data_IF_976485748836
#
_entry.id   IF_976485748836
#
_cell.length_a   1.000
_cell.length_b   1.000
_cell.length_c   1.000
_cell.angle_alpha   90.00
_cell.angle_beta   90.00
_cell.angle_gamma   90.00
#
_symmetry.space_group_name_H-M   'P 1'
#
loop_
_entity.id
_entity.type
_entity.pdbx_description
1 polymer ?
#
# COMPACT_ATOMS: atom_id res chain seq x y z
N UNK A 1 -51.29 -16.78 -48.30
CA UNK A 1 -49.95 -17.48 -48.24
C UNK A 1 -49.22 -16.35 -47.75
N UNK A 2 -48.89 -16.33 -46.22
CA UNK A 2 -48.33 -15.22 -45.09
C UNK A 2 -46.52 -15.52 -44.72
N UNK A 3 -46.12 -14.37 -45.49
CA UNK A 3 -44.98 -14.69 -44.87
C UNK A 3 -44.20 -14.24 -43.82
N UNK A 4 -43.59 -15.37 -43.47
CA UNK A 4 -42.61 -15.23 -42.10
C UNK A 4 -41.48 -14.33 -42.03
N UNK A 5 -41.64 -13.67 -41.45
CA UNK A 5 -40.22 -12.39 -41.07
C UNK A 5 -39.65 -13.37 -40.32
N UNK A 6 -38.60 -13.73 -40.34
CA UNK A 6 -37.60 -14.52 -39.43
C UNK A 6 -37.45 -13.48 -38.40
N UNK A 7 -37.04 -13.92 -37.26
CA UNK A 7 -36.75 -12.83 -36.19
C UNK A 7 -35.09 -12.88 -36.16
N UNK A 8 -34.28 -11.49 -36.48
CA UNK A 8 -33.32 -10.76 -36.47
C UNK A 8 -32.90 -11.90 -35.33
N UNK A 9 -31.70 -12.19 -35.48
CA UNK A 9 -30.87 -12.69 -34.41
C UNK A 9 -30.46 -11.83 -33.92
N UNK A 10 -29.71 -11.71 -32.61
CA UNK A 10 -29.16 -10.72 -31.51
C UNK A 10 -28.33 -9.67 -32.18
N UNK A 11 -28.40 -8.75 -32.53
CA UNK A 11 -27.31 -7.27 -32.91
C UNK A 11 -25.86 -7.72 -32.78
N UNK A 12 -25.19 -8.22 -33.17
CA UNK A 12 -23.97 -8.76 -32.77
C UNK A 12 -23.56 -7.03 -32.78
N UNK A 13 -22.68 -7.21 -31.54
CA UNK A 13 -21.99 -5.88 -31.02
C UNK A 13 -20.94 -5.53 -31.86
N UNK A 14 -20.60 -4.70 -32.29
CA UNK A 14 -19.81 -4.66 -33.17
C UNK A 14 -17.94 -4.88 -32.83
N UNK A 15 -17.15 -5.31 -33.56
CA UNK A 15 -15.71 -6.25 -33.06
C UNK A 15 -15.42 -5.07 -31.94
N UNK A 16 -15.32 -3.47 -33.10
CA UNK A 16 -14.97 -2.36 -31.56
C UNK A 16 -15.39 -2.23 -30.40
N UNK A 17 -16.58 -2.57 -29.51
CA UNK A 17 -17.52 -2.59 -28.78
C UNK A 17 -17.36 -4.31 -28.24
N UNK A 18 -17.16 -5.08 -28.80
CA UNK A 18 -16.64 -6.64 -28.31
C UNK A 18 -15.24 -6.31 -27.75
N UNK A 19 -14.30 -6.36 -28.33
CA UNK A 19 -12.77 -5.97 -28.39
C UNK A 19 -12.82 -5.11 -26.68
N UNK A 20 -13.45 -3.78 -26.48
CA UNK A 20 -13.40 -3.43 -25.40
C UNK A 20 -13.96 -4.22 -24.12
N UNK A 21 -15.21 -4.63 -24.63
CA UNK A 21 -15.72 -5.60 -23.36
C UNK A 21 -15.23 -6.40 -22.99
N UNK A 22 -13.69 -7.52 -24.08
CA UNK A 22 -13.33 -8.28 -23.22
C UNK A 22 -11.98 -7.52 -22.58
N UNK A 23 -11.31 -6.64 -23.04
CA UNK A 23 -10.12 -6.03 -22.59
C UNK A 23 -10.72 -5.54 -21.11
N UNK A 24 -11.75 -5.04 -21.19
CA UNK A 24 -12.20 -4.22 -19.61
C UNK A 24 -12.72 -5.63 -18.39
N UNK A 25 -12.88 -6.62 -18.96
CA UNK A 25 -12.96 -8.10 -18.50
C UNK A 25 -11.75 -8.41 -18.30
N UNK A 26 -10.69 -8.52 -18.76
CA UNK A 26 -9.63 -9.04 -18.63
C UNK A 26 -8.68 -8.27 -17.56
N UNK A 27 -8.61 -6.64 -17.72
CA UNK A 27 -8.59 -5.73 -17.08
C UNK A 27 -8.93 -6.12 -15.29
N UNK A 28 -10.28 -6.27 -15.48
CA UNK A 28 -11.04 -6.14 -14.11
C UNK A 28 -10.28 -7.21 -12.50
N UNK A 29 -9.53 -7.97 -13.03
CA UNK A 29 -8.76 -9.25 -12.34
C UNK A 29 -7.71 -8.05 -11.63
N UNK A 30 -7.57 -8.58 -10.10
CA UNK A 30 -6.25 -7.98 -10.02
C UNK A 30 -4.98 -8.03 -10.50
N UNK A 31 -4.23 -7.00 -10.92
CA UNK A 31 -3.23 -7.31 -11.29
C UNK A 31 -1.99 -7.68 -10.43
N UNK A 32 -1.86 -8.77 -10.10
CA UNK A 32 -0.41 -9.28 -9.09
C UNK A 32 0.90 -8.04 -9.92
N UNK A 33 1.56 -7.65 -8.80
CA UNK A 33 2.80 -6.85 -9.29
C UNK A 33 3.67 -7.73 -9.71
N UNK A 34 4.75 -7.40 -10.76
CA UNK A 34 5.92 -7.90 -11.25
C UNK A 34 6.83 -7.88 -10.51
N UNK A 35 7.17 -8.75 -9.72
CA UNK A 35 7.96 -8.90 -9.04
C UNK A 35 9.99 -9.02 -9.88
N UNK A 36 11.02 -8.48 -8.91
CA UNK A 36 12.15 -8.93 -9.91
C UNK A 36 11.92 -10.32 -10.10
N UNK A 37 12.53 -11.19 -10.45
CA UNK A 37 13.37 -12.53 -10.65
C UNK A 37 14.29 -12.43 -10.13
N UNK A 38 14.78 -13.77 -9.25
CA UNK A 38 15.92 -14.25 -9.14
C UNK A 38 17.11 -14.53 -9.97
N UNK A 39 17.10 -13.95 -11.33
CA UNK A 39 17.88 -13.92 -11.89
C UNK A 39 18.35 -12.33 -11.82
N UNK A 40 17.49 -11.45 -12.24
CA UNK A 40 17.60 -9.94 -11.97
C UNK A 40 18.48 -9.64 -11.10
N UNK A 41 17.86 -10.29 -10.06
CA UNK A 41 18.03 -9.87 -8.34
C UNK A 41 20.04 -9.97 -8.32
N UNK A 42 20.00 -11.48 -8.70
CA UNK A 42 21.45 -12.03 -8.88
C UNK A 42 22.04 -11.35 -9.80
N UNK A 43 21.97 -11.02 -11.08
CA UNK A 43 23.22 -10.03 -12.28
C UNK A 43 22.94 -9.10 -11.55
N UNK A 44 21.99 -7.98 -11.29
CA UNK A 44 22.43 -6.19 -10.27
C UNK A 44 23.08 -6.98 -8.74
N UNK A 45 23.04 -7.89 -8.07
CA UNK A 45 24.42 -8.25 -6.87
C UNK A 45 25.38 -8.36 -7.61
N UNK A 46 25.70 -8.52 -8.72
CA UNK A 46 27.15 -8.86 -9.59
C UNK A 46 27.08 -10.43 -9.23
N UNK A 47 25.96 -11.33 -8.83
CA UNK A 47 26.32 -12.81 -8.33
C UNK A 47 25.29 -13.52 -9.41
N UNK A 48 26.13 -15.03 -9.55
CA UNK A 48 25.57 -16.05 -10.57
C UNK A 48 24.14 -16.46 -9.60
N UNK A 49 23.30 -16.90 -10.53
CA UNK A 49 22.01 -17.45 -10.22
C UNK A 49 21.72 -18.36 -9.31
N UNK A 50 22.99 -19.30 -9.73
CA UNK A 50 23.06 -20.38 -8.61
C UNK A 50 23.83 -19.78 -7.25
N UNK A 51 24.17 -18.54 -7.02
CA UNK A 51 24.51 -18.09 -5.94
C UNK A 51 23.49 -17.45 -5.10
N UNK A 52 22.46 -17.21 -5.42
CA UNK A 52 21.31 -16.58 -4.57
C UNK A 52 20.55 -17.21 -4.24
N UNK A 53 20.66 -18.46 -5.36
CA UNK A 53 19.71 -19.85 -4.73
C UNK A 53 19.81 -20.46 -3.43
N UNK A 54 21.21 -20.04 -3.11
CA UNK A 54 21.91 -21.07 -2.02
C UNK A 54 21.47 -20.34 -0.73
N UNK A 55 21.03 -18.84 -0.92
CA UNK A 55 20.62 -18.10 -0.30
C UNK A 55 19.39 -18.46 0.02
N UNK A 56 18.00 -18.14 -0.53
CA UNK A 56 16.63 -18.41 -0.72
C UNK A 56 16.33 -19.66 -1.53
N UNK A 57 15.57 -20.60 -1.45
CA UNK A 57 14.92 -21.47 -1.81
C UNK A 57 13.88 -21.06 -2.96
N UNK A 58 13.26 -20.39 -2.69
CA UNK A 58 12.53 -19.58 -3.58
C UNK A 58 12.37 -18.42 -3.63
N UNK A 59 12.01 -17.38 -5.15
CA UNK A 59 11.74 -16.00 -5.15
C UNK A 59 10.55 -15.78 -4.09
N UNK A 60 9.85 -16.42 -3.83
CA UNK A 60 8.86 -16.14 -2.79
C UNK A 60 9.12 -15.82 -0.93
N UNK A 61 10.07 -17.10 -0.57
CA UNK A 61 11.11 -16.84 0.66
C UNK A 61 12.07 -15.21 0.22
N UNK A 62 12.67 -14.69 -0.88
CA UNK A 62 13.44 -13.66 -0.39
C UNK A 62 12.40 -12.39 -0.33
N UNK A 63 11.18 -12.39 -1.14
CA UNK A 63 10.39 -11.87 -1.27
C UNK A 63 9.79 -11.16 0.52
N UNK A 64 9.53 -12.42 1.10
CA UNK A 64 9.17 -11.96 2.46
C UNK A 64 10.00 -11.09 3.40
N UNK A 65 11.31 -11.74 2.83
CA UNK A 65 12.40 -10.91 3.94
C UNK A 65 12.91 -9.75 3.18
N UNK A 66 12.58 -9.23 2.13
CA UNK A 66 12.43 -8.01 1.53
C UNK A 66 11.54 -7.22 2.11
N UNK A 67 10.38 -8.12 2.48
CA UNK A 67 8.92 -7.04 3.28
C UNK A 67 9.64 -6.51 4.39
N UNK A 68 9.92 -8.03 5.38
CA UNK A 68 10.61 -7.87 6.99
C UNK A 68 11.71 -6.10 6.87
N UNK A 69 12.60 -6.64 5.78
CA UNK A 69 13.43 -5.58 5.55
C UNK A 69 12.79 -4.24 5.23
N UNK A 70 11.70 -3.81 4.69
CA UNK A 70 11.57 -2.70 4.13
C UNK A 70 10.44 -2.03 5.07
N UNK A 71 9.72 -3.21 6.11
CA UNK A 71 8.91 -2.74 7.17
C UNK A 71 10.28 -1.99 8.14
N UNK A 72 11.23 -2.51 8.44
CA UNK A 72 12.29 -2.61 9.74
C UNK A 72 12.73 -0.50 9.19
N UNK A 73 13.04 -0.91 7.64
CA UNK A 73 13.44 0.62 7.55
C UNK A 73 12.48 1.59 7.38
N UNK A 74 11.14 1.06 7.32
CA UNK A 74 9.66 2.64 7.17
C UNK A 74 10.03 2.72 9.15
N UNK A 75 10.40 1.77 9.64
CA UNK A 75 9.88 1.53 11.33
C UNK A 75 11.17 2.56 11.93
N UNK A 76 12.37 2.21 11.45
CA UNK A 76 13.37 3.09 11.73
C UNK A 76 13.35 4.83 11.29
N UNK A 77 12.35 5.15 10.04
CA UNK A 77 12.46 6.37 10.40
C UNK A 77 11.40 6.87 10.78
N UNK A 78 10.42 6.42 11.00
CA UNK A 78 9.36 6.63 12.26
C UNK A 78 9.69 7.07 13.52
N UNK A 79 10.96 6.23 13.93
CA UNK A 79 11.13 6.21 15.15
C UNK A 79 12.35 7.70 15.59
N UNK A 80 12.71 7.68 14.08
CA UNK A 80 13.87 8.83 14.56
C UNK A 80 12.70 10.08 13.86
N UNK A 81 11.96 10.00 13.26
CA UNK A 81 11.51 11.22 13.12
C UNK A 81 10.63 11.61 14.61
N UNK A 82 9.58 10.81 15.60
CA UNK A 82 9.06 10.93 16.93
C UNK A 82 10.51 11.13 17.85
N UNK A 83 11.85 11.27 17.51
CA UNK A 83 12.75 11.32 18.74
C UNK A 83 12.76 12.32 19.36
N UNK A 84 12.88 12.62 20.28
CA UNK A 84 12.59 14.20 20.92
C UNK A 84 11.81 15.32 20.99
N UNK A 85 10.66 14.68 20.58
CA UNK A 85 9.07 15.25 20.31
C UNK A 85 8.60 15.20 21.78
N UNK A 86 8.41 16.46 22.48
CA UNK A 86 8.02 16.63 23.94
C UNK A 86 6.34 16.05 24.34
N UNK A 87 5.52 16.28 23.25
CA UNK A 87 4.50 15.43 23.98
C UNK A 87 3.57 14.57 22.58
N UNK A 88 2.74 13.65 22.90
CA UNK A 88 2.04 13.14 22.12
C UNK A 88 1.59 13.51 20.68
N UNK A 89 0.97 14.50 20.51
CA UNK A 89 0.64 15.47 19.36
C UNK A 89 1.39 15.87 18.74
N UNK A 90 2.95 16.61 19.00
CA UNK A 90 4.26 16.65 18.06
C UNK A 90 4.42 15.01 17.57
N UNK A 91 4.13 13.82 18.53
CA UNK A 91 4.64 12.78 17.88
C UNK A 91 3.95 12.21 17.13
N UNK A 92 2.51 12.31 17.30
CA UNK A 92 1.48 12.15 16.29
C UNK A 92 1.93 12.86 14.93
N UNK A 93 2.15 14.17 14.94
CA UNK A 93 2.17 14.96 13.80
C UNK A 93 3.55 14.35 12.96
N UNK A 94 4.68 14.35 13.95
CA UNK A 94 5.75 14.18 12.97
C UNK A 94 5.91 12.38 12.36
N UNK A 95 5.43 11.27 12.77
CA UNK A 95 5.23 10.29 12.55
C UNK A 95 4.13 10.33 11.28
N UNK A 96 2.80 10.81 11.31
CA UNK A 96 1.98 11.40 10.38
C UNK A 96 2.91 11.50 9.14
N UNK A 97 3.64 12.80 9.67
CA UNK A 97 4.50 13.60 8.24
C UNK A 97 5.40 12.53 7.57
N UNK A 98 6.08 11.72 8.25
CA UNK A 98 7.04 11.02 7.86
C UNK A 98 6.69 9.75 6.94
N UNK A 99 5.70 9.55 7.76
CA UNK A 99 4.96 7.82 7.17
C UNK A 99 4.35 8.43 5.59
N UNK A 100 3.80 9.83 5.35
CA UNK A 100 3.39 9.95 4.20
C UNK A 100 4.64 10.07 3.39
N UNK A 101 5.62 11.08 3.92
CA UNK A 101 7.23 11.02 3.23
C UNK A 101 7.34 10.01 2.74
N UNK A 102 7.69 9.19 3.40
CA UNK A 102 8.43 7.33 3.23
C UNK A 102 7.04 7.04 1.95
N UNK A 103 6.43 7.27 1.99
CA UNK A 103 5.39 6.33 1.09
C UNK A 103 5.34 6.79 -0.22
N UNK A 104 5.02 8.08 -0.10
CA UNK A 104 5.90 9.51 -1.64
C UNK A 104 6.99 9.11 -2.34
N UNK A 105 8.15 9.10 -1.60
CA UNK A 105 9.39 8.92 -1.55
C UNK A 105 9.70 7.42 -2.10
N UNK A 106 9.10 6.21 -1.86
CA UNK A 106 9.41 5.20 -2.00
C UNK A 106 7.92 4.15 -2.56
N UNK A 107 7.28 4.57 -3.47
CA UNK A 107 6.39 4.36 -4.57
C UNK A 107 6.57 2.91 -4.35
N UNK A 108 7.14 2.29 -4.85
CA UNK A 108 7.61 1.17 -5.58
C UNK A 108 7.51 -0.09 -4.41
N UNK A 109 7.84 0.51 -2.93
CA UNK A 109 8.05 -0.08 -1.50
C UNK A 109 6.89 -0.01 -0.97
N UNK A 110 6.49 1.15 -0.98
CA UNK A 110 4.82 1.08 -0.77
C UNK A 110 3.48 0.48 -1.16
N UNK A 111 3.51 0.32 -2.54
CA UNK A 111 3.16 -0.92 -3.07
C UNK A 111 3.06 -2.22 -2.98
N UNK A 112 4.84 -2.68 -2.71
CA UNK A 112 5.10 -4.22 -2.29
C UNK A 112 4.32 -4.06 -0.92
N UNK A 113 4.63 -3.55 -0.02
CA UNK A 113 4.20 -3.25 2.01
C UNK A 113 2.50 -3.17 1.70
N UNK A 114 2.09 -2.41 0.90
CA UNK A 114 0.13 -2.20 1.48
C UNK A 114 -0.64 -2.52 -0.14
N UNK A 115 0.25 -3.21 -1.41
CA UNK A 115 -1.70 -3.16 -2.50
C UNK A 115 -0.94 -4.73 -2.36
N UNK A 116 0.24 -5.39 -2.22
CA UNK A 116 0.03 -6.41 -2.82
C UNK A 116 0.39 -7.66 -1.94
N UNK A 117 0.31 -7.74 -0.24
CA UNK A 117 0.27 -8.39 0.92
C UNK A 117 -0.90 -9.66 1.15
N UNK A 118 -1.83 -9.74 0.48
CA UNK A 118 -2.50 -10.38 0.47
C UNK A 118 -2.68 -11.43 -0.29
N UNK A 119 -2.31 -11.76 -1.64
CA UNK A 119 -2.42 -12.37 -1.95
C UNK A 119 -0.88 -13.44 -2.18
N UNK A 120 0.13 -12.81 -1.76
CA UNK A 120 1.39 -13.76 -1.06
C UNK A 120 0.84 -14.56 -0.10
N UNK A 121 1.16 -16.07 0.02
CA UNK A 121 1.08 -16.90 0.68
C UNK A 121 1.76 -16.82 1.91
N UNK A 122 1.76 -16.00 2.80
CA UNK A 122 2.77 -15.34 3.69
C UNK A 122 1.97 -16.16 5.12
N UNK A 123 3.12 -16.43 5.48
CA UNK A 123 3.07 -17.66 7.14
C UNK A 123 2.75 -16.61 8.36
N UNK A 124 2.28 -15.55 7.74
CA UNK A 124 2.03 -13.96 9.16
C UNK A 124 0.91 -13.88 8.98
N UNK A 125 -0.39 -14.32 9.56
CA UNK A 125 -1.09 -13.77 9.69
C UNK A 125 -1.42 -12.49 11.09
N UNK A 126 -0.91 -13.38 12.03
CA UNK A 126 -0.61 -12.20 13.40
C UNK A 126 1.09 -11.35 13.42
N UNK A 127 1.39 -12.06 12.42
CA UNK A 127 3.07 -11.06 12.67
C UNK A 127 3.37 -10.44 11.08
N UNK A 128 2.11 -9.61 10.46
CA UNK A 128 2.22 -8.94 9.28
C UNK A 128 2.95 -7.96 10.09
N UNK A 129 4.27 -7.27 9.36
CA UNK A 129 4.95 -6.33 9.92
C UNK A 129 4.29 -4.64 9.61
N UNK A 130 4.04 -3.83 10.42
CA UNK A 130 3.76 -2.78 10.43
C UNK A 130 2.27 -2.73 11.46
N UNK A 131 1.59 -3.76 11.41
CA UNK A 131 0.28 -3.57 12.20
C UNK A 131 0.54 -2.98 13.58
N UNK A 132 1.50 -3.26 13.78
CA UNK A 132 1.89 -2.39 15.39
C UNK A 132 1.60 -0.67 14.79
N UNK A 133 2.14 -0.76 13.82
CA UNK A 133 1.56 0.96 14.36
C UNK A 133 0.71 1.33 14.14
N UNK A 134 -0.55 0.93 13.88
CA UNK A 134 -1.72 1.27 14.78
C UNK A 134 -1.91 1.25 15.96
N UNK A 135 -1.32 0.28 16.64
CA UNK A 135 -1.11 0.23 18.06
C UNK A 135 -0.18 1.34 19.08
N UNK A 136 0.40 1.55 18.08
CA UNK A 136 1.80 2.57 17.87
C UNK A 136 0.68 4.32 18.20
N UNK A 137 -0.14 4.72 16.66
CA UNK A 137 -1.06 5.75 16.50
C UNK A 137 -1.93 5.50 17.58
N UNK A 138 -2.44 4.43 18.29
CA UNK A 138 -3.59 4.67 19.22
C UNK A 138 -2.76 4.98 20.15
N UNK A 139 -1.50 4.87 20.78
CA UNK A 139 -0.94 5.11 22.23
C UNK A 139 -0.92 7.12 22.05
N UNK A 140 -0.54 7.49 20.69
CA UNK A 140 -0.32 8.69 20.24
C UNK A 140 -1.41 9.31 20.57
N UNK A 141 -2.99 8.80 19.68
CA UNK A 141 -4.35 9.61 20.07
C UNK A 141 -4.61 9.80 21.18
N UNK A 142 -4.44 8.68 22.52
CA UNK A 142 -4.75 8.08 23.85
C UNK A 142 -4.17 8.74 24.75
N UNK A 143 -3.40 8.91 24.74
CA UNK A 143 -1.69 9.54 25.15
C UNK A 143 -2.18 8.33 26.71
N UNK A 144 -2.07 7.21 26.28
CA UNK A 144 -1.95 5.70 27.57
C UNK A 144 -1.41 5.38 26.68
N UNK A 145 -0.50 4.29 27.43
CA UNK A 145 0.30 3.07 27.11
C UNK A 145 -0.82 1.67 26.67
N UNK A 146 -1.90 1.98 27.17
CA UNK A 146 -3.04 0.94 26.65
C UNK A 146 -4.50 2.10 26.09
N UNK A 147 -4.19 1.61 24.77
CA UNK A 147 -5.65 2.69 24.26
C UNK A 147 -6.95 1.68 24.27
N UNK A 148 -7.71 2.70 24.61
CA UNK A 148 -9.35 2.31 24.62
C UNK A 148 -9.81 2.28 23.00
N UNK A 149 -10.38 1.45 22.81
CA UNK A 149 -11.54 0.93 21.58
C UNK A 149 -11.56 2.24 20.76
N UNK A 150 -12.43 3.00 21.36
CA UNK A 150 -12.24 4.60 20.69
C UNK A 150 -10.90 4.89 20.03
N UNK A 151 -9.95 5.00 20.77
CA UNK A 151 -8.68 5.46 19.79
C UNK A 151 -7.96 4.47 19.40
N UNK A 152 -7.96 3.12 19.21
CA UNK A 152 -8.07 2.14 17.86
C UNK A 152 -8.73 2.66 16.88
N UNK A 153 -9.60 2.66 17.08
CA UNK A 153 -10.63 3.17 15.86
C UNK A 153 -10.70 4.36 14.88
N UNK A 154 -10.32 6.09 15.76
CA UNK A 154 -9.43 6.53 15.54
C UNK A 154 -7.80 6.63 14.68
N UNK A 155 -7.21 5.81 15.59
CA UNK A 155 -5.86 5.41 14.82
C UNK A 155 -5.99 4.68 13.39
N UNK A 156 -7.26 3.44 13.45
CA UNK A 156 -7.59 2.87 11.66
C UNK A 156 -7.79 4.37 11.05
N UNK A 157 -9.05 4.85 11.38
CA UNK A 157 -9.47 5.83 10.55
C UNK A 157 -8.38 6.97 10.37
N UNK A 158 -7.34 7.59 10.84
CA UNK A 158 -6.43 8.01 10.49
C UNK A 158 -5.18 7.49 9.42
N UNK A 159 -5.21 6.13 9.59
CA UNK A 159 -4.12 5.19 8.81
C UNK A 159 -4.66 5.20 7.57
N UNK A 160 -6.10 4.34 7.62
CA UNK A 160 -7.19 4.29 6.32
C UNK A 160 -6.60 6.00 5.06
N UNK A 161 -6.95 7.16 6.43
CA UNK A 161 -6.69 8.59 5.42
C UNK A 161 -4.88 8.79 4.51
N UNK A 162 -4.46 8.33 5.74
CA UNK A 162 -2.77 8.61 5.11
C UNK A 162 -2.51 7.43 4.46
N UNK A 163 -2.94 6.44 4.17
CA UNK A 163 -2.66 5.37 3.12
C UNK A 163 -3.52 6.17 1.64
N UNK A 164 -4.90 6.69 1.67
CA UNK A 164 -5.47 7.20 1.07
C UNK A 164 -5.16 8.75 0.09
N UNK A 165 -4.27 9.53 1.10
CA UNK A 165 -3.47 10.68 0.76
C UNK A 165 -2.60 10.19 0.04
N UNK A 166 -1.61 9.01 0.17
CA UNK A 166 -0.34 8.12 -0.59
C UNK A 166 -0.44 7.92 -1.63
N UNK A 167 -1.66 6.86 -1.20
CA UNK A 167 -1.96 6.21 -3.05
C UNK A 167 -2.44 7.18 -3.93
N UNK A 168 -3.71 8.16 -4.01
CA UNK A 168 -4.17 9.08 -4.47
C UNK A 168 -2.87 9.67 -5.23
N UNK A 169 -2.11 10.59 -4.34
CA UNK A 169 -0.96 11.30 -4.81
C UNK A 169 0.12 10.83 -5.52
N UNK A 170 0.41 9.27 -5.40
CA UNK A 170 0.91 8.12 -5.88
C UNK A 170 0.32 8.16 -7.56
N UNK A 171 -0.44 7.96 -7.71
CA UNK A 171 -1.29 7.74 -8.64
C UNK A 171 -1.86 8.72 -9.59
N UNK A 172 -2.59 9.75 -9.16
CA UNK A 172 -2.92 10.98 -9.91
C UNK A 172 -2.14 11.88 -10.65
N UNK A 173 -0.96 12.00 -10.62
CA UNK A 173 -0.07 12.51 -11.41
C UNK A 173 -0.53 14.09 -11.40
N UNK A 174 -1.31 13.90 -12.55
CA UNK A 174 -2.41 15.02 -13.16
C UNK A 174 -2.88 15.57 -12.62
N UNK A 175 -3.50 15.55 -11.28
CA UNK A 175 -4.85 16.09 -10.67
C UNK A 175 -3.85 17.40 -9.77
N UNK A 176 -4.57 18.46 -10.24
CA UNK A 176 -4.29 20.04 -9.37
C UNK A 176 -4.63 19.88 -7.91
N UNK A 177 -3.81 19.21 -6.88
CA UNK A 177 -3.95 19.32 -5.27
C UNK A 177 -4.39 20.73 -4.83
N UNK A 178 -5.06 20.96 -4.05
CA UNK A 178 -5.67 22.49 -3.65
C UNK A 178 -4.72 22.54 -2.32
N UNK A 179 -4.08 21.51 -2.12
CA UNK A 179 -2.96 21.69 -0.72
C UNK A 179 -1.72 21.07 -0.61
N UNK A 180 -0.65 21.64 -0.38
CA UNK A 180 0.37 21.16 0.01
C UNK A 180 -0.05 19.56 0.84
N UNK A 181 1.02 18.73 0.93
CA UNK A 181 1.29 17.06 1.60
C UNK A 181 1.46 17.95 2.99
N UNK A 182 1.98 18.72 3.68
CA UNK A 182 1.86 18.82 4.99
C UNK A 182 0.28 19.56 5.13
N UNK A 183 0.06 20.13 4.77
CA UNK A 183 -1.17 21.05 4.35
C UNK A 183 -2.26 19.67 4.96
N UNK A 184 -2.56 19.01 3.97
CA UNK A 184 -3.20 17.96 4.03
C UNK A 184 -3.16 16.86 5.41
N UNK A 185 -1.68 16.33 5.59
CA UNK A 185 -1.49 15.95 6.69
C UNK A 185 -2.17 16.75 8.04
N UNK A 186 -1.68 17.85 8.34
CA UNK A 186 -2.39 18.78 9.42
C UNK A 186 -3.97 18.38 9.74
N UNK A 187 -4.58 18.50 7.99
CA UNK A 187 -6.05 18.46 8.44
C UNK A 187 -6.52 17.02 8.77
N UNK A 188 -5.78 15.81 8.55
CA UNK A 188 -6.42 14.40 9.03
C UNK A 188 -6.01 14.74 10.50
N UNK A 189 -4.86 15.19 10.51
CA UNK A 189 -4.90 14.80 12.29
C UNK A 189 -5.26 15.76 13.07
N UNK A 190 -6.32 16.55 12.79
CA UNK A 190 -6.79 17.89 12.99
C UNK A 190 -8.22 16.80 13.47
N UNK A 191 -8.88 16.13 12.42
CA UNK A 191 -9.74 15.76 12.29
C UNK A 191 -9.88 14.50 13.42
N UNK A 192 -9.01 14.17 13.55
CA UNK A 192 -8.77 12.36 14.19
C UNK A 192 -8.72 12.71 15.43
N UNK A 193 -7.72 13.75 15.71
CA UNK A 193 -7.43 13.84 17.48
C UNK A 193 -8.25 13.96 18.09
N UNK A 194 -9.11 14.91 18.08
CA UNK A 194 -10.04 16.12 18.85
C UNK A 194 -10.95 14.94 19.27
#
# INVERSE_FOLDING_TARGET
MASRKKPGGPKSIGLKTTLVEVAAELASNPRTIKLPTMRDIAKKAGVAPGAAYRHFESQDELFIEVIRFLFAELEEKLNKAIAGAPNSELKLEKLARAYVSWGLTNPGSYQLLFETTDEMDMPLPDERPGLHLITQLAILISNKPKPDKASIQRAIQLWVSLHGLISLRSHKTGMKWQNSIDKDVDQLIKAFIR
#
